data_IF_256926804751
#
_entry.id   IF_256926804751
#
_cell.length_a   1.000
_cell.length_b   1.000
_cell.length_c   1.000
_cell.angle_alpha   90.00
_cell.angle_beta   90.00
_cell.angle_gamma   90.00
#
_symmetry.space_group_name_H-M   'P 1'
#
loop_
_entity.id
_entity.type
_entity.pdbx_description
1 polymer ?
#
# COMPACT_ATOMS: atom_id res chain seq x y z
N UNK A 1 6.41 -50.12 -21.26
CA UNK A 1 6.28 -48.53 -21.11
C UNK A 1 6.02 -48.20 -21.26
N UNK A 2 6.32 -47.30 -20.01
CA UNK A 2 5.44 -46.32 -19.07
C UNK A 2 6.11 -45.26 -18.78
N UNK A 3 6.27 -44.11 -19.75
CA UNK A 3 7.31 -42.93 -19.15
C UNK A 3 6.63 -41.65 -19.78
N UNK A 4 5.49 -41.86 -20.44
CA UNK A 4 4.90 -40.72 -21.27
C UNK A 4 4.12 -40.09 -20.09
N UNK A 5 3.81 -40.65 -19.38
CA UNK A 5 2.60 -39.71 -18.70
C UNK A 5 2.89 -38.46 -17.67
N UNK A 6 3.79 -38.88 -16.93
CA UNK A 6 4.74 -37.78 -15.67
C UNK A 6 4.92 -36.83 -16.17
N UNK A 7 5.89 -36.74 -17.45
CA UNK A 7 6.30 -35.30 -18.00
C UNK A 7 5.25 -34.65 -18.36
N UNK A 8 4.06 -35.17 -18.78
CA UNK A 8 3.13 -34.32 -19.72
C UNK A 8 1.99 -33.69 -18.13
N UNK A 9 2.10 -34.46 -16.96
CA UNK A 9 1.69 -33.80 -15.69
C UNK A 9 2.33 -32.73 -15.64
N UNK A 10 3.81 -32.51 -15.20
CA UNK A 10 4.69 -31.83 -14.43
C UNK A 10 4.15 -30.76 -15.13
N UNK A 11 4.60 -30.76 -16.89
CA UNK A 11 4.76 -29.49 -17.31
C UNK A 11 3.53 -29.01 -17.28
N UNK A 12 2.38 -29.52 -17.16
CA UNK A 12 1.16 -28.95 -17.53
C UNK A 12 0.99 -28.41 -16.10
N UNK A 13 1.16 -28.85 -15.03
CA UNK A 13 1.31 -28.43 -13.77
C UNK A 13 2.03 -26.81 -13.58
N UNK A 14 3.51 -26.40 -13.65
CA UNK A 14 3.96 -26.00 -13.88
C UNK A 14 3.51 -24.48 -15.19
N UNK A 15 3.66 -25.06 -16.07
CA UNK A 15 2.60 -24.43 -16.80
C UNK A 15 1.32 -23.54 -16.63
N UNK A 16 0.15 -24.23 -15.99
CA UNK A 16 -0.80 -23.86 -14.85
C UNK A 16 -0.81 -22.95 -13.97
N UNK A 17 0.88 -23.18 -13.11
CA UNK A 17 1.27 -22.34 -12.08
C UNK A 17 2.12 -20.67 -12.36
N UNK A 18 2.29 -20.79 -13.91
CA UNK A 18 3.30 -19.99 -14.40
C UNK A 18 1.69 -18.89 -15.01
N UNK A 19 0.85 -19.72 -15.06
CA UNK A 19 -0.78 -19.29 -15.53
C UNK A 19 -1.54 -18.16 -14.57
N UNK A 20 -1.26 -19.15 -13.52
CA UNK A 20 -2.44 -18.67 -12.69
C UNK A 20 -1.35 -18.18 -11.29
N UNK A 21 -0.07 -17.31 -11.75
CA UNK A 21 1.11 -16.16 -10.84
C UNK A 21 0.50 -14.79 -11.27
N UNK A 22 -0.04 -14.09 -10.27
CA UNK A 22 -0.39 -13.02 -10.42
C UNK A 22 0.60 -11.68 -10.99
N UNK A 23 0.45 -11.20 -11.70
CA UNK A 23 0.47 -10.40 -12.75
C UNK A 23 2.19 -9.30 -11.85
N UNK A 24 2.43 -8.59 -12.19
CA UNK A 24 3.17 -7.62 -11.35
C UNK A 24 2.03 -6.20 -10.79
N UNK A 25 1.23 -6.00 -11.98
CA UNK A 25 0.18 -5.35 -12.37
C UNK A 25 -0.96 -5.66 -11.34
N UNK A 26 -1.49 -6.85 -11.19
CA UNK A 26 -2.26 -7.39 -10.36
C UNK A 26 -1.72 -7.31 -8.92
N UNK A 27 -0.51 -7.37 -8.53
CA UNK A 27 0.30 -7.35 -7.14
C UNK A 27 0.11 -6.09 -6.91
N UNK A 28 0.42 -5.02 -7.53
CA UNK A 28 0.64 -3.79 -7.13
C UNK A 28 -0.94 -3.21 -6.86
N UNK A 29 -2.07 -3.24 -7.71
CA UNK A 29 -3.33 -3.37 -7.24
C UNK A 29 -3.78 -3.45 -6.12
N UNK A 30 -3.77 -5.22 -5.68
CA UNK A 30 -3.74 -5.44 -4.60
C UNK A 30 -3.54 -4.64 -3.26
N UNK A 31 -2.00 -4.43 -3.58
CA UNK A 31 -1.14 -3.62 -2.52
C UNK A 31 -1.86 -2.42 -2.03
N UNK A 32 -2.67 -1.63 -3.01
CA UNK A 32 -3.25 -0.18 -2.68
C UNK A 32 -4.59 -1.12 -2.21
N UNK A 33 -5.22 -1.82 -2.60
CA UNK A 33 -6.36 -2.18 -2.35
C UNK A 33 -6.13 -2.46 -0.27
N UNK A 34 -5.00 -3.11 -0.27
CA UNK A 34 -4.54 -3.88 1.01
C UNK A 34 -4.37 -2.66 2.24
N UNK A 35 -3.40 -1.50 1.57
CA UNK A 35 -3.24 -0.43 2.36
C UNK A 35 -4.74 0.06 2.39
N UNK A 36 -5.17 0.21 1.60
CA UNK A 36 -6.72 1.40 1.89
C UNK A 36 -7.44 0.34 3.02
N UNK A 37 -7.62 -0.96 2.98
CA UNK A 37 -8.46 -1.54 4.09
C UNK A 37 -7.34 -1.89 5.06
N UNK A 38 -6.49 -1.85 5.43
CA UNK A 38 -5.37 -1.94 6.52
C UNK A 38 -5.64 -0.33 7.68
N UNK A 39 -5.58 0.39 6.43
CA UNK A 39 -5.81 1.81 7.00
C UNK A 39 -7.17 2.43 7.53
N UNK A 40 -8.49 1.65 6.73
CA UNK A 40 -9.49 2.15 7.46
C UNK A 40 -9.71 1.51 9.17
N UNK A 41 -10.49 2.26 9.76
CA UNK A 41 -10.82 2.27 11.03
C UNK A 41 -12.53 2.23 11.41
N UNK A 42 -13.27 1.48 12.08
CA UNK A 42 -14.58 1.49 12.75
C UNK A 42 -14.33 1.84 14.04
N UNK A 43 -15.17 2.66 14.87
CA UNK A 43 -15.50 3.02 15.84
C UNK A 43 -15.11 1.58 17.09
N UNK A 44 -15.67 0.14 16.60
CA UNK A 44 -15.43 -0.64 17.72
C UNK A 44 -14.14 -0.87 17.65
N UNK A 45 -12.97 -0.78 16.87
CA UNK A 45 -11.80 -1.02 16.56
C UNK A 45 -11.11 -1.33 18.71
N UNK A 46 -10.72 -2.38 19.00
CA UNK A 46 -10.05 -2.57 19.77
C UNK A 46 -8.50 -2.14 19.63
N UNK A 47 -7.62 -1.72 20.76
CA UNK A 47 -6.36 -1.09 21.05
C UNK A 47 -5.85 -2.51 20.55
N UNK A 48 -5.99 -4.32 20.73
CA UNK A 48 -5.12 -4.29 20.26
C UNK A 48 -5.32 -5.33 18.62
N UNK A 49 -6.57 -4.56 17.95
CA UNK A 49 -6.82 -4.52 16.53
C UNK A 49 -5.53 -3.46 16.10
N UNK A 50 -5.81 -2.66 17.24
CA UNK A 50 -5.24 -1.26 16.55
C UNK A 50 -3.48 -1.67 16.59
N UNK A 51 -3.04 -2.46 17.61
CA UNK A 51 -1.55 -2.46 17.47
C UNK A 51 -0.81 -3.68 16.27
N UNK A 52 -2.44 -4.70 16.20
CA UNK A 52 -1.33 -5.60 15.18
C UNK A 52 -1.47 -4.60 13.66
N UNK A 53 -2.51 -4.06 13.41
CA UNK A 53 -3.26 -2.67 12.18
C UNK A 53 -1.56 -2.54 12.30
N UNK A 54 -1.00 -1.50 12.92
CA UNK A 54 0.14 -0.65 12.74
C UNK A 54 1.21 -1.50 12.38
N UNK A 55 1.41 -2.66 13.12
CA UNK A 55 2.33 -3.57 12.73
C UNK A 55 2.18 -3.93 11.36
N UNK A 56 1.52 -4.30 10.86
CA UNK A 56 0.68 -4.70 9.35
C UNK A 56 0.77 -3.33 8.39
N UNK A 57 0.57 -2.30 8.46
CA UNK A 57 1.03 -1.22 7.91
C UNK A 57 2.54 -0.85 7.54
N UNK A 58 3.32 -1.57 8.62
CA UNK A 58 4.69 -1.17 7.94
C UNK A 58 5.35 -1.98 6.91
N UNK A 59 4.48 -3.19 6.55
CA UNK A 59 4.49 -3.70 5.81
C UNK A 59 4.72 -3.56 4.52
N UNK A 60 3.93 -2.36 4.03
CA UNK A 60 3.55 -1.61 2.80
C UNK A 60 4.91 -0.94 2.42
N UNK A 61 5.53 -0.69 3.09
CA UNK A 61 6.83 0.77 2.46
C UNK A 61 7.91 -0.31 2.88
N UNK A 62 8.94 0.55 1.95
CA UNK A 62 10.44 0.09 1.73
C UNK A 62 11.06 0.48 3.43
N UNK A 63 12.34 0.04 3.43
CA UNK A 63 12.74 0.53 4.73
C UNK A 63 13.05 1.98 4.77
N UNK A 64 13.01 2.44 3.42
CA UNK A 64 12.95 4.33 3.30
C UNK A 64 12.88 4.93 2.31
N UNK A 65 11.63 5.41 2.80
CA UNK A 65 10.42 5.97 1.89
C UNK A 65 10.60 7.60 2.23
N UNK A 66 10.93 8.23 0.87
CA UNK A 66 11.06 9.69 0.40
C UNK A 66 9.19 10.31 0.18
N UNK A 67 8.40 11.04 0.85
CA UNK A 67 7.53 11.79 0.87
C UNK A 67 7.90 13.18 0.49
N UNK A 68 7.68 13.65 -0.88
CA UNK A 68 7.38 15.01 -1.41
C UNK A 68 6.07 15.29 -1.29
N UNK A 69 6.22 16.77 -0.42
CA UNK A 69 5.02 17.44 -0.22
C UNK A 69 5.16 19.24 -1.14
N UNK A 70 4.63 19.25 -1.87
CA UNK A 70 4.39 20.65 -2.73
C UNK A 70 4.32 21.87 -1.85
N UNK A 71 4.14 21.24 -0.76
CA UNK A 71 3.61 22.08 1.14
C UNK A 71 3.97 22.34 1.93
N UNK A 72 4.02 23.61 2.63
CA UNK A 72 5.28 23.52 4.08
C UNK A 72 4.31 22.34 5.04
N UNK A 73 3.88 21.24 4.79
CA UNK A 73 3.54 19.53 5.55
C UNK A 73 4.80 19.27 6.05
N UNK A 74 5.07 19.15 7.07
CA UNK A 74 5.69 18.34 8.28
C UNK A 74 6.19 16.90 8.01
N UNK A 75 5.25 16.40 7.07
CA UNK A 75 5.78 15.11 6.38
C UNK A 75 6.44 14.87 5.13
N UNK A 76 7.15 16.10 4.88
CA UNK A 76 7.77 15.84 3.27
C UNK A 76 9.59 15.58 4.46
N UNK A 77 10.35 14.88 3.17
CA UNK A 77 11.29 14.85 3.65
C UNK A 77 11.71 12.58 3.65
N UNK A 78 12.72 12.22 4.06
CA UNK A 78 12.84 10.78 3.92
C UNK A 78 12.35 10.60 5.58
N UNK A 79 12.16 9.39 5.30
CA UNK A 79 11.54 8.54 6.34
C UNK A 79 11.96 7.06 6.59
N UNK A 80 11.87 6.72 8.10
CA UNK A 80 11.61 5.09 7.69
C UNK A 80 10.41 4.29 8.11
N UNK A 81 10.44 3.08 7.77
CA UNK A 81 8.86 2.57 7.47
C UNK A 81 8.51 2.66 8.76
N UNK A 82 9.13 2.56 10.01
CA UNK A 82 9.34 2.32 11.31
C UNK A 82 8.59 3.78 11.68
N UNK A 83 9.21 4.98 11.04
CA UNK A 83 8.76 5.98 11.98
C UNK A 83 7.22 6.31 11.06
N UNK A 84 7.27 5.91 9.72
CA UNK A 84 5.76 6.25 9.51
C UNK A 84 4.97 5.18 10.24
N UNK A 85 4.90 4.32 10.44
CA UNK A 85 4.48 3.06 11.33
C UNK A 85 3.78 3.61 12.89
N UNK A 86 4.66 4.60 13.40
CA UNK A 86 4.46 4.96 14.35
C UNK A 86 3.57 6.41 14.09
N UNK A 87 3.61 7.00 13.72
CA UNK A 87 2.89 8.32 12.95
C UNK A 87 1.39 8.02 13.02
N UNK A 88 1.19 6.73 12.15
CA UNK A 88 0.56 5.97 11.82
C UNK A 88 -0.45 5.74 12.83
N UNK A 89 0.25 5.09 13.87
CA UNK A 89 -0.43 4.56 14.69
C UNK A 89 -0.36 5.95 16.20
N UNK A 90 -0.36 6.75 16.27
CA UNK A 90 -0.52 7.46 16.87
C UNK A 90 -1.75 8.12 16.23
N UNK A 91 -1.70 8.59 15.27
CA UNK A 91 -3.31 9.16 14.09
C UNK A 91 -4.34 7.96 14.60
N UNK A 92 -3.85 6.74 14.43
CA UNK A 92 -5.30 5.86 14.44
C UNK A 92 -5.71 5.54 15.89
N UNK A 93 -4.80 5.78 17.28
CA UNK A 93 -5.02 5.96 18.51
C UNK A 93 -5.96 7.57 18.53
N UNK A 94 -5.46 8.33 18.13
CA UNK A 94 -6.40 10.02 18.26
C UNK A 94 -7.55 9.75 16.98
N UNK A 95 -8.03 8.99 16.79
CA UNK A 95 -9.14 8.37 15.72
C UNK A 95 -10.15 7.84 16.09
N UNK A 96 -11.33 8.15 16.20
CA UNK A 96 -12.67 7.50 16.06
C UNK A 96 -12.39 6.09 14.93
N UNK A 97 -12.82 7.00 13.42
CA UNK A 97 -12.85 6.40 12.48
C UNK A 97 -11.80 6.87 11.46
N UNK A 98 -11.19 6.01 10.60
CA UNK A 98 -10.40 6.50 9.30
C UNK A 98 -10.82 5.86 8.04
N UNK A 99 -10.65 6.15 7.00
CA UNK A 99 -11.13 6.16 5.74
C UNK A 99 -9.91 6.27 5.14
N UNK A 100 -9.39 5.51 3.94
CA UNK A 100 -8.35 5.90 3.11
C UNK A 100 -9.04 5.14 1.21
N UNK A 101 -9.04 5.83 0.48
CA UNK A 101 -10.09 5.27 -0.77
C UNK A 101 -8.83 6.02 -1.84
N UNK A 102 -8.47 4.88 -2.98
CA UNK A 102 -8.13 5.59 -3.98
C UNK A 102 -8.88 5.01 -5.42
N UNK A 103 -8.67 6.16 -6.21
CA UNK A 103 -9.04 6.10 -7.71
C UNK A 103 -8.61 6.93 -8.67
N UNK A 104 -8.86 5.96 -9.93
CA UNK A 104 -7.66 6.34 -11.04
C UNK A 104 -6.51 5.84 -11.25
N UNK A 105 -6.39 4.46 -10.70
CA UNK A 105 -5.01 3.84 -10.75
C UNK A 105 -4.67 4.10 -11.99
N UNK A 106 -3.14 4.56 -12.43
CA UNK A 106 -2.69 4.73 -13.35
C UNK A 106 -0.84 4.31 -13.93
N UNK A 107 -0.68 2.78 -14.61
CA UNK A 107 0.42 2.91 -14.58
C UNK A 107 1.24 3.53 -15.56
N UNK A 108 2.20 4.31 -14.94
CA UNK A 108 3.36 4.85 -15.46
C UNK A 108 4.05 4.33 -16.43
N UNK A 109 5.11 3.58 -15.66
CA UNK A 109 6.23 2.35 -15.81
C UNK A 109 5.97 1.22 -14.89
N UNK A 110 6.16 0.33 -15.46
CA UNK A 110 6.77 -1.46 -14.40
C UNK A 110 7.48 -1.95 -15.22
N UNK A 111 8.82 -1.95 -14.61
CA UNK A 111 10.24 -2.75 -15.17
C UNK A 111 10.18 -3.50 -14.09
N UNK A 112 10.92 -4.49 -14.14
CA UNK A 112 11.56 -5.82 -13.01
C UNK A 112 11.66 -5.43 -11.74
N UNK A 113 12.33 -4.67 -11.27
CA UNK A 113 11.67 -4.08 -9.54
C UNK A 113 12.01 -2.63 -9.39
N UNK A 114 11.17 -1.77 -10.13
CA UNK A 114 10.33 -0.31 -10.10
C UNK A 114 9.22 -0.70 -10.78
N UNK A 115 8.22 0.27 -10.52
CA UNK A 115 6.92 0.66 -10.78
C UNK A 115 6.76 2.26 -10.32
N UNK A 116 5.82 3.09 -11.26
CA UNK A 116 5.57 4.30 -11.38
C UNK A 116 3.70 3.92 -11.42
N UNK A 117 3.27 4.78 -10.54
CA UNK A 117 1.87 4.91 -10.46
C UNK A 117 1.15 6.19 -10.02
N UNK A 118 0.24 6.74 -10.46
CA UNK A 118 -0.26 7.61 -10.35
C UNK A 118 -1.81 7.31 -9.53
N UNK A 119 -2.25 7.98 -8.53
CA UNK A 119 -3.62 7.76 -8.29
C UNK A 119 -3.99 8.95 -7.37
N UNK A 120 -5.46 9.01 -7.33
CA UNK A 120 -5.89 9.99 -6.37
C UNK A 120 -6.71 9.64 -5.20
N UNK A 121 -5.86 9.96 -4.20
CA UNK A 121 -6.45 9.58 -2.71
C UNK A 121 -7.47 10.03 -2.25
N UNK A 122 -8.57 9.66 -1.24
CA UNK A 122 -9.47 10.37 -0.51
C UNK A 122 -8.90 9.92 0.72
N UNK A 123 -8.62 10.32 1.54
CA UNK A 123 -8.65 10.63 3.07
C UNK A 123 -9.50 11.03 3.50
N UNK A 124 -10.38 10.39 5.14
CA UNK A 124 -10.91 10.91 5.77
C UNK A 124 -10.54 10.31 7.50
N UNK A 125 -10.88 11.31 8.00
CA UNK A 125 -10.57 10.82 10.26
C UNK A 125 -11.84 11.46 10.27
N UNK A 126 -12.36 11.16 11.87
CA UNK A 126 -13.32 11.48 12.85
C UNK A 126 -12.48 11.39 13.96
N UNK A 127 -12.11 12.42 14.65
CA UNK A 127 -11.25 12.18 15.97
C UNK A 127 -12.54 12.40 17.04
N UNK A 128 -11.65 12.38 18.56
CA UNK A 128 -12.06 12.02 19.43
C UNK A 128 -13.61 13.05 19.94
N UNK A 129 -13.03 14.33 19.02
CA UNK A 129 -14.01 15.75 19.28
C UNK A 129 -15.75 15.14 18.49
N UNK A 130 -15.62 14.55 17.16
CA UNK A 130 -16.75 14.06 16.50
C UNK A 130 -16.50 14.57 15.37
N UNK A 131 -15.21 15.62 15.24
CA UNK A 131 -15.29 16.20 14.02
C UNK A 131 -14.47 15.38 12.56
N UNK A 132 -14.90 15.60 11.77
CA UNK A 132 -14.47 14.63 10.73
C UNK A 132 -13.60 15.51 9.55
N UNK A 133 -12.34 15.65 9.22
CA UNK A 133 -11.59 16.14 8.50
C UNK A 133 -11.67 14.81 7.09
N UNK A 134 -11.61 15.57 6.05
CA UNK A 134 -11.73 14.86 4.69
C UNK A 134 -10.48 15.50 3.68
N UNK A 135 -9.85 14.74 3.54
CA UNK A 135 -8.90 15.42 1.96
C UNK A 135 -8.38 14.56 0.82
N UNK A 136 -8.22 14.85 -0.13
CA UNK A 136 -8.04 14.52 -1.53
C UNK A 136 -6.78 14.97 -2.26
N UNK A 137 -5.50 14.06 -2.36
CA UNK A 137 -4.82 14.28 -3.44
C UNK A 137 -4.58 13.29 -4.41
N UNK A 138 -4.19 14.15 -5.42
CA UNK A 138 -3.42 13.26 -6.87
C UNK A 138 -1.79 13.33 -6.33
N UNK A 139 -1.45 11.83 -6.69
CA UNK A 139 -0.34 11.41 -5.94
C UNK A 139 0.36 10.39 -7.05
N UNK A 140 1.92 10.85 -7.23
CA UNK A 140 2.58 9.67 -7.95
C UNK A 140 3.70 9.29 -7.32
N UNK A 141 3.83 7.96 -7.16
CA UNK A 141 3.83 7.10 -6.19
C UNK A 141 5.33 5.87 -6.73
N UNK A 142 6.34 5.77 -6.82
CA UNK A 142 7.06 4.99 -6.82
C UNK A 142 7.47 3.61 -5.67
N UNK A 143 7.26 3.00 -6.02
CA UNK A 143 7.31 1.47 -5.51
C UNK A 143 8.71 0.63 -6.21
N UNK A 144 9.40 -0.20 -5.25
CA UNK A 144 10.35 -1.09 -5.13
C UNK A 144 9.63 -2.21 -4.88
N UNK A 145 10.15 -3.41 -6.16
CA UNK A 145 10.28 -5.10 -5.45
C UNK A 145 11.33 -5.18 -4.61
N UNK A 146 11.24 -5.44 -3.11
CA UNK A 146 12.25 -6.10 -1.78
C UNK A 146 11.23 -7.23 -1.59
N UNK A 147 12.60 -8.54 -1.78
CA UNK A 147 12.42 -10.03 -1.38
C UNK A 147 11.32 -10.10 -1.94
N UNK A 148 11.36 -9.42 -3.32
CA UNK A 148 9.94 -10.33 -4.10
C UNK A 148 8.94 -9.56 -3.77
N UNK A 149 8.64 -8.72 -3.25
CA UNK A 149 7.14 -8.08 -2.67
C UNK A 149 7.18 -6.79 -2.94
N UNK A 150 6.23 -5.77 -3.81
CA UNK A 150 6.19 -4.73 -3.90
C UNK A 150 5.90 -3.67 -2.74
N UNK A 151 6.83 -2.45 -2.72
CA UNK A 151 6.42 -1.84 -1.08
C UNK A 151 6.56 -0.41 -1.82
N UNK A 152 5.96 0.76 -1.16
CA UNK A 152 6.29 1.81 -1.50
C UNK A 152 7.79 2.75 -1.09
N UNK A 153 8.38 3.45 -1.78
CA UNK A 153 9.51 4.02 -1.89
C UNK A 153 9.68 5.31 -1.77
N UNK A 154 8.57 5.88 -2.80
CA UNK A 154 8.34 7.34 -2.94
C UNK A 154 6.75 7.62 -3.04
N UNK A 155 6.46 8.86 -2.54
CA UNK A 155 4.87 9.45 -2.14
C UNK A 155 5.12 10.86 -2.67
N UNK A 156 4.95 11.16 -4.16
CA UNK A 156 5.26 12.46 -4.77
C UNK A 156 3.54 13.02 -4.40
N UNK A 157 3.40 14.35 -3.46
CA UNK A 157 1.99 14.95 -3.22
C UNK A 157 1.66 15.91 -4.85
N UNK A 158 1.35 15.80 -6.02
CA UNK A 158 1.07 16.75 -7.04
C UNK A 158 -0.05 17.64 -6.55
N UNK A 159 -0.05 19.09 -6.06
CA UNK A 159 -0.64 19.87 -6.25
C UNK A 159 -1.45 20.25 -7.27
N UNK A 160 -3.25 20.52 -7.60
CA UNK A 160 -3.88 20.79 -7.80
C UNK A 160 -3.44 22.13 -8.35
#
# INVERSE_FOLDING_TARGET
>A
MVIGGAGIFLTVVIFLGWLLWPSDRERIENLFDDLCEVTSKTEDASAISDAMVVKDFRKFFAPKITISIRSKAKIAGEHTDHELSQQYGRLRIASRRMGLKYENLNFISIDDDTATVSAKFFASWTGKSGKTISEDAHTEVELRKIEGDWKFSQINYLKK
#
